data_IF_053759206658
#
_entry.id   IF_053759206658
#
_cell.length_a   1.000
_cell.length_b   1.000
_cell.length_c   1.000
_cell.angle_alpha   90.00
_cell.angle_beta   90.00
_cell.angle_gamma   90.00
#
_symmetry.space_group_name_H-M   'P 1'
#
loop_
_entity.id
_entity.type
_entity.pdbx_description
1 polymer ?
#
# COMPACT_ATOMS: atom_id res chain seq x y z
N UNK A 1 5.15 27.52 22.48
CA UNK A 1 4.32 27.01 21.27
C UNK A 1 5.21 26.40 20.27
N UNK A 2 5.77 25.20 20.56
CA UNK A 2 6.62 24.40 18.72
C UNK A 2 6.36 22.74 19.03
N UNK A 3 6.08 22.24 18.47
CA UNK A 3 6.46 20.44 18.17
C UNK A 3 5.42 19.95 16.98
N UNK A 4 5.63 20.21 16.20
CA UNK A 4 5.07 19.72 14.96
C UNK A 4 5.85 19.84 13.72
N UNK A 5 7.41 19.09 13.78
CA UNK A 5 8.49 18.61 13.15
C UNK A 5 8.72 17.67 12.94
N UNK A 6 8.37 16.56 13.67
CA UNK A 6 9.52 15.09 14.00
C UNK A 6 8.69 14.18 13.21
N UNK A 7 7.51 13.95 13.10
CA UNK A 7 6.79 12.66 12.68
C UNK A 7 6.73 12.63 11.09
N UNK A 8 7.22 13.77 10.31
CA UNK A 8 6.90 13.68 8.74
C UNK A 8 8.25 12.92 8.43
N UNK A 9 9.22 13.67 8.71
CA UNK A 9 10.84 13.09 8.67
C UNK A 9 11.27 11.70 8.69
N UNK A 10 10.47 11.02 9.57
CA UNK A 10 10.80 9.61 9.92
C UNK A 10 10.26 8.59 8.76
N UNK A 11 8.97 8.90 9.13
CA UNK A 11 7.94 8.57 7.82
C UNK A 11 8.74 8.39 6.38
N UNK A 12 8.99 9.52 5.96
CA UNK A 12 9.48 9.98 4.73
C UNK A 12 10.78 8.89 4.59
N UNK A 13 11.24 8.80 5.34
CA UNK A 13 13.45 8.16 5.24
C UNK A 13 12.64 6.92 5.56
N UNK A 14 11.88 5.97 5.99
CA UNK A 14 11.54 4.66 5.93
C UNK A 14 10.86 4.66 4.77
N UNK A 15 9.95 5.41 4.21
CA UNK A 15 9.55 4.77 2.69
C UNK A 15 10.34 4.43 1.62
N UNK A 16 11.52 6.09 1.96
CA UNK A 16 12.72 6.17 1.01
C UNK A 16 13.58 4.84 0.79
N UNK A 17 13.84 4.51 2.10
CA UNK A 17 14.21 3.39 2.63
C UNK A 17 14.23 1.73 1.83
N UNK A 18 13.09 1.68 2.13
CA UNK A 18 12.11 0.61 1.59
C UNK A 18 11.98 0.84 0.15
N UNK A 19 12.15 1.91 -0.63
CA UNK A 19 12.14 2.30 -2.06
C UNK A 19 13.40 1.64 -2.63
N UNK A 20 14.40 1.76 -1.65
CA UNK A 20 15.77 1.80 -2.14
C UNK A 20 16.36 0.32 -1.95
N UNK A 21 15.83 -0.46 -1.13
CA UNK A 21 15.47 -1.59 -0.70
C UNK A 21 14.71 -2.81 -2.13
N UNK A 22 14.01 -2.50 -2.05
CA UNK A 22 12.82 -2.78 -3.51
C UNK A 22 13.78 -2.69 -4.30
N UNK A 23 14.45 -1.65 -5.02
CA UNK A 23 15.21 -1.36 -6.22
C UNK A 23 16.62 -2.11 -6.50
N UNK A 24 16.72 -2.43 -5.25
CA UNK A 24 18.16 -3.30 -5.06
C UNK A 24 17.58 -5.07 -5.90
N UNK A 25 16.18 -5.44 -5.35
CA UNK A 25 16.22 -6.69 -6.15
C UNK A 25 14.88 -6.84 -7.52
N UNK A 26 14.92 -5.87 -7.92
CA UNK A 26 14.97 -6.09 -9.25
C UNK A 26 15.30 -6.51 -10.36
N UNK A 27 16.22 -7.54 -10.23
CA UNK A 27 17.19 -7.86 -10.75
C UNK A 27 17.09 -7.71 -12.35
N UNK A 28 17.42 -7.35 -12.82
CA UNK A 28 16.95 -6.33 -14.38
C UNK A 28 16.17 -6.09 -14.48
N UNK A 29 15.19 -5.86 -14.23
CA UNK A 29 13.75 -5.17 -14.48
C UNK A 29 13.55 -3.84 -13.91
N UNK A 30 15.06 -3.36 -13.61
CA UNK A 30 15.04 -1.29 -13.21
C UNK A 30 14.95 -0.89 -14.55
N UNK A 31 15.46 -1.16 -16.08
CA UNK A 31 15.30 -0.65 -17.36
C UNK A 31 14.01 -0.60 -17.96
N UNK A 32 12.89 -1.23 -16.83
CA UNK A 32 11.48 -1.00 -17.56
C UNK A 32 11.17 0.05 -17.80
N UNK A 33 10.11 0.76 -18.55
CA UNK A 33 9.94 1.74 -18.90
C UNK A 33 8.76 2.15 -17.26
N UNK A 34 8.32 1.00 -16.91
CA UNK A 34 7.71 1.06 -15.76
C UNK A 34 8.15 1.16 -14.38
N UNK A 35 9.63 1.16 -14.08
CA UNK A 35 10.46 1.21 -13.14
C UNK A 35 10.71 2.53 -13.44
N UNK A 36 10.51 3.00 -14.09
CA UNK A 36 11.47 4.51 -14.51
C UNK A 36 10.31 5.29 -14.04
N UNK A 37 8.39 5.08 -14.05
CA UNK A 37 7.94 5.93 -13.34
C UNK A 37 7.81 6.05 -11.90
N UNK A 38 7.99 4.62 -11.60
CA UNK A 38 8.32 4.70 -10.22
C UNK A 38 9.32 5.56 -9.27
N UNK A 39 10.64 5.51 -10.18
CA UNK A 39 11.67 6.69 -10.15
C UNK A 39 11.29 7.69 -9.72
N UNK A 40 10.81 8.06 -10.81
CA UNK A 40 10.00 9.73 -11.09
C UNK A 40 9.11 9.86 -9.69
N UNK A 41 8.09 9.11 -9.45
CA UNK A 41 7.28 9.46 -8.42
C UNK A 41 8.49 9.11 -6.61
N UNK A 42 8.92 8.36 -7.02
CA UNK A 42 9.87 8.55 -5.25
C UNK A 42 10.53 9.70 -5.43
N UNK A 43 11.26 10.52 -6.01
CA UNK A 43 11.45 11.10 -6.11
C UNK A 43 11.23 12.41 -5.85
N UNK A 44 9.69 12.70 -6.51
CA UNK A 44 9.06 13.76 -6.36
C UNK A 44 8.48 13.51 -4.75
N UNK A 45 8.05 12.59 -4.26
CA UNK A 45 8.18 12.34 -3.23
C UNK A 45 8.91 12.50 -1.89
N UNK A 46 10.27 12.13 -2.29
CA UNK A 46 11.26 12.75 -1.17
C UNK A 46 11.50 14.44 -1.46
N UNK A 47 11.00 14.70 -2.06
CA UNK A 47 10.55 16.64 -2.25
C UNK A 47 9.55 16.74 -1.38
N UNK A 48 8.23 16.62 -1.64
CA UNK A 48 7.44 16.66 -1.22
C UNK A 48 6.70 16.20 0.28
N UNK A 49 7.21 14.90 0.74
CA UNK A 49 6.30 14.05 1.83
C UNK A 49 4.96 13.61 1.83
N UNK A 50 4.76 13.56 3.05
CA UNK A 50 3.61 12.79 3.18
C UNK A 50 2.61 14.40 3.27
N UNK A 51 0.96 14.47 2.08
CA UNK A 51 0.54 16.08 2.55
C UNK A 51 -0.16 15.95 3.87
N UNK A 52 -0.41 17.31 4.31
CA UNK A 52 -1.01 17.44 5.96
C UNK A 52 -2.07 18.34 5.78
N UNK A 53 -3.03 18.11 6.93
CA UNK A 53 -4.29 18.90 6.45
C UNK A 53 -4.22 20.55 6.12
N UNK A 54 -2.76 20.98 6.16
CA UNK A 54 -2.62 22.73 6.02
C UNK A 54 -2.69 22.20 4.26
N UNK A 55 -2.55 21.50 3.56
CA UNK A 55 -2.80 21.70 1.98
C UNK A 55 -4.16 21.80 1.84
N UNK A 56 -4.36 22.41 0.80
CA UNK A 56 -5.85 22.77 0.60
C UNK A 56 -6.46 21.48 0.33
N UNK A 57 -6.05 20.63 -0.53
CA UNK A 57 -6.65 19.16 -1.31
C UNK A 57 -6.32 18.56 -0.30
N UNK A 58 -6.19 18.58 0.72
CA UNK A 58 -6.12 17.73 1.66
C UNK A 58 -6.89 17.89 3.22
N UNK A 59 -7.12 18.96 3.30
CA UNK A 59 -8.11 19.66 4.64
C UNK A 59 -9.00 18.84 4.81
N UNK A 60 -9.33 17.83 4.21
CA UNK A 60 -10.75 17.01 5.08
C UNK A 60 -10.45 15.85 5.01
N UNK A 61 -9.26 14.94 4.38
CA UNK A 61 -8.50 13.81 4.69
C UNK A 61 -6.93 13.52 5.76
N UNK A 62 -7.30 13.49 6.80
CA UNK A 62 -6.62 13.33 7.83
C UNK A 62 -5.50 12.20 7.82
N UNK A 63 -4.00 12.18 6.91
CA UNK A 63 -2.98 11.25 6.66
C UNK A 63 -2.48 10.81 7.80
N UNK A 64 -2.14 11.61 8.47
CA UNK A 64 -1.36 11.16 9.94
C UNK A 64 -1.45 9.74 10.38
N UNK A 65 -2.78 8.52 10.28
CA UNK A 65 -2.66 7.52 10.78
C UNK A 65 -2.19 6.35 10.06
N UNK A 66 -2.13 7.26 8.84
CA UNK A 66 -1.52 6.48 7.34
C UNK A 66 -0.25 6.36 7.57
N UNK A 67 0.03 7.51 7.83
CA UNK A 67 1.75 8.31 8.00
C UNK A 67 2.56 7.71 8.88
N UNK A 68 2.31 7.38 9.67
CA UNK A 68 2.48 6.75 11.05
C UNK A 68 2.83 5.19 11.02
N UNK A 69 2.06 4.82 10.62
CA UNK A 69 2.41 3.07 10.22
C UNK A 69 3.25 2.77 9.17
N UNK A 70 4.31 2.29 9.47
CA UNK A 70 5.81 1.56 8.91
C UNK A 70 5.26 0.23 7.93
N UNK A 71 4.41 0.47 7.20
CA UNK A 71 4.81 -0.72 5.64
C UNK A 71 5.68 -0.88 5.66
N UNK A 72 5.78 -2.08 5.61
CA UNK A 72 6.62 -2.99 4.48
C UNK A 72 6.40 -3.62 3.41
N UNK A 73 6.95 -4.05 1.98
CA UNK A 73 6.61 -5.17 1.21
C UNK A 73 6.72 -6.14 1.94
N UNK A 74 6.03 -6.98 1.54
CA UNK A 74 6.11 -8.75 2.00
C UNK A 74 7.38 -9.00 1.26
N UNK A 75 8.18 -9.94 2.03
CA UNK A 75 9.60 -10.42 1.91
C UNK A 75 9.27 -11.53 0.77
N UNK A 76 8.04 -12.19 0.88
CA UNK A 76 7.85 -13.08 -0.06
C UNK A 76 6.56 -13.12 -0.54
N UNK A 77 6.66 -13.66 -2.18
CA UNK A 77 5.12 -14.11 -2.60
C UNK A 77 4.04 -15.13 -1.89
N UNK A 78 2.70 -13.93 -1.63
CA UNK A 78 1.96 -14.86 -0.53
C UNK A 78 1.18 -16.14 -1.65
N UNK A 79 1.44 -17.24 -1.38
CA UNK A 79 0.28 -18.36 -2.41
C UNK A 79 -0.93 -18.09 -1.88
N UNK A 80 -1.86 -17.80 -2.85
CA UNK A 80 -3.03 -17.51 -3.13
C UNK A 80 -3.73 -18.79 -3.28
N UNK A 81 -4.50 -19.05 -2.24
CA UNK A 81 -5.74 -19.68 -2.42
C UNK A 81 -6.61 -19.63 -3.51
N UNK A 82 -6.62 -20.53 -4.68
CA UNK A 82 -7.62 -20.26 -6.19
C UNK A 82 -9.00 -20.36 -5.76
N UNK A 83 -8.91 -21.04 -4.78
CA UNK A 83 -10.65 -21.28 -4.30
C UNK A 83 -10.92 -20.29 -3.52
N UNK A 84 -10.46 -19.56 -2.97
CA UNK A 84 -10.64 -18.70 -1.85
C UNK A 84 -10.51 -17.35 -2.49
N UNK A 85 -10.00 -17.57 -3.62
CA UNK A 85 -9.85 -15.99 -4.22
C UNK A 85 -10.67 -16.01 -5.47
N UNK A 86 -11.58 -17.22 -6.02
CA UNK A 86 -13.03 -17.45 -6.85
C UNK A 86 -13.91 -16.74 -5.97
N UNK A 87 -13.38 -17.45 -4.58
CA UNK A 87 -15.24 -16.60 -3.73
C UNK A 87 -15.08 -15.66 -3.24
N UNK A 88 -13.96 -14.82 -3.66
CA UNK A 88 -13.84 -13.45 -2.92
C UNK A 88 -14.28 -12.61 -4.01
N UNK A 89 -13.83 -12.72 -5.39
CA UNK A 89 -14.35 -12.76 -6.71
C UNK A 89 -15.69 -12.53 -6.76
N UNK A 90 -16.43 -13.50 -6.89
CA UNK A 90 -17.79 -14.05 -6.79
C UNK A 90 -18.48 -12.84 -5.79
N UNK A 91 -18.06 -12.76 -4.42
CA UNK A 91 -18.74 -12.12 -3.60
C UNK A 91 -18.71 -10.62 -3.59
N UNK A 92 -17.52 -10.27 -4.21
CA UNK A 92 -17.34 -9.31 -4.85
C UNK A 92 -18.45 -8.05 -6.31
N UNK A 93 -18.49 -9.32 -6.98
CA UNK A 93 -18.98 -9.12 -8.01
C UNK A 93 -20.87 -8.80 -7.97
N UNK A 94 -20.95 -9.68 -6.82
CA UNK A 94 -22.51 -9.70 -6.51
C UNK A 94 -23.00 -8.78 -5.24
N UNK A 95 -21.76 -8.23 -4.72
CA UNK A 95 -21.81 -6.81 -4.02
C UNK A 95 -21.93 -5.46 -5.13
N UNK A 96 -20.82 -5.39 -5.97
CA UNK A 96 -20.88 -4.62 -7.25
C UNK A 96 -22.24 -4.28 -8.11
N UNK A 97 -23.14 -5.27 -8.02
CA UNK A 97 -24.20 -5.99 -8.83
C UNK A 97 -25.59 -5.44 -7.86
N UNK A 98 -25.43 -5.36 -6.78
CA UNK A 98 -26.26 -4.69 -5.65
C UNK A 98 -26.78 -5.95 -5.09
N UNK A 99 -26.63 -7.42 -4.92
CA UNK A 99 -26.32 -8.47 -4.75
C UNK A 99 -26.06 -8.69 -2.80
N UNK A 100 -26.48 -8.22 -1.93
CA UNK A 100 -25.45 -8.39 -0.98
C UNK A 100 -25.95 -10.35 -0.26
N UNK A 101 -24.83 -10.79 -0.60
CA UNK A 101 -24.59 -12.34 0.11
C UNK A 101 -24.17 -12.41 1.39
N UNK A 102 -25.38 -12.45 2.45
CA UNK A 102 -24.84 -12.13 3.76
C UNK A 102 -23.89 -12.95 4.26
N UNK A 103 -23.16 -14.25 3.65
CA UNK A 103 -22.20 -15.75 3.70
C UNK A 103 -20.98 -14.80 3.23
N UNK A 104 -20.54 -14.02 2.73
CA UNK A 104 -19.31 -13.81 1.91
C UNK A 104 -18.81 -12.23 2.90
N UNK A 105 -19.61 -11.45 3.38
CA UNK A 105 -19.30 -10.21 4.29
C UNK A 105 -17.76 -10.63 5.20
N UNK A 106 -17.69 -11.68 5.21
CA UNK A 106 -16.26 -12.05 6.18
C UNK A 106 -15.15 -12.79 5.71
N UNK A 107 -15.06 -12.65 4.64
CA UNK A 107 -13.68 -12.94 3.67
C UNK A 107 -12.96 -12.12 3.84
N UNK A 108 -11.87 -11.64 4.93
CA UNK A 108 -10.50 -11.05 4.63
C UNK A 108 -9.62 -11.27 3.85
N UNK A 109 -8.83 -10.23 3.67
CA UNK A 109 -7.35 -10.64 2.70
C UNK A 109 -6.64 -11.55 3.07
N UNK A 110 -6.75 -11.99 4.14
CA UNK A 110 -5.79 -12.89 5.45
C UNK A 110 -6.56 -13.98 4.58
N UNK A 111 -7.30 -14.44 4.60
CA UNK A 111 -8.18 -15.72 4.78
C UNK A 111 -7.88 -16.50 3.12
N UNK A 112 -7.23 -15.27 2.11
CA UNK A 112 -7.13 -15.92 0.96
C UNK A 112 -5.93 -16.35 1.04
N UNK A 113 -4.52 -16.87 1.79
CA UNK A 113 -3.45 -17.13 2.05
C UNK A 113 -3.94 -18.41 2.03
N UNK A 114 -3.32 -19.12 1.43
CA UNK A 114 -2.50 -20.69 1.49
C UNK A 114 -2.35 -21.11 2.90
N UNK A 115 -2.41 -21.78 4.05
CA UNK A 115 -2.29 -21.98 5.19
C UNK A 115 -0.45 -22.90 4.98
N UNK A 116 0.43 -21.79 5.11
CA UNK A 116 1.49 -22.35 5.26
C UNK A 116 1.77 -23.72 5.54
N UNK A 117 1.98 -25.23 5.60
CA UNK A 117 2.39 -26.35 6.32
C UNK A 117 3.91 -26.30 6.35
#
# INVERSE_FOLDING_TARGET
MEKTLSQDTDSKAWYLSNFDFFESKLNGNATQAFHQKRRAAISKFAELGFPTTRNEEWKYTNLAALASRKFKLASEPIKLNAKALEEYRRARAAAESGVIDPGLLDLKINDLTAAAK
#
